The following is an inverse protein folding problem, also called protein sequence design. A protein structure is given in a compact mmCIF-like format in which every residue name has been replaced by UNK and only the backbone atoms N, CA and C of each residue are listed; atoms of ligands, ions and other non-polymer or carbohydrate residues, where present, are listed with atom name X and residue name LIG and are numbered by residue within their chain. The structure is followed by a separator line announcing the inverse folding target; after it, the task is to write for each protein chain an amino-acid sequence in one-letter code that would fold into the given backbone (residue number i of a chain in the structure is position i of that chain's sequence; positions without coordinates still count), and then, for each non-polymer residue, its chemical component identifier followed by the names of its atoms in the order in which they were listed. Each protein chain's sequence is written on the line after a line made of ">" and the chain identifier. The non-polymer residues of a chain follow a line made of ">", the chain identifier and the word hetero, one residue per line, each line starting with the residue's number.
data_IF_410483805124
#
_entry.id   IF_410483805124
#
_cell.length_a   1.000
_cell.length_b   1.000
_cell.length_c   1.000
_cell.angle_alpha   90.00
_cell.angle_beta   90.00
_cell.angle_gamma   90.00
#
_symmetry.space_group_name_H-M   'P 1'
#
loop_
_entity.id
_entity.type
_entity.pdbx_description
1 polymer ?
#
# COMPACT_ATOMS: atom_id res chain seq x y z
N UNK A 1 46.95 34.34 9.00
CA UNK A 1 45.22 34.83 8.95
C UNK A 1 43.87 33.63 8.87
N UNK A 2 44.48 32.98 7.83
CA UNK A 2 43.27 32.07 7.16
C UNK A 2 42.43 31.67 8.52
N UNK A 3 43.12 30.67 9.31
CA UNK A 3 42.60 30.14 10.65
C UNK A 3 42.28 30.74 11.51
N UNK A 4 42.86 32.30 11.92
CA UNK A 4 41.53 32.66 12.53
C UNK A 4 40.22 32.96 12.22
N UNK A 5 40.20 33.54 10.92
CA UNK A 5 39.04 33.60 10.29
C UNK A 5 38.02 32.48 9.59
N UNK A 6 38.84 31.17 10.11
CA UNK A 6 38.14 29.98 9.97
C UNK A 6 37.05 29.85 11.80
N UNK A 7 37.87 30.20 12.75
CA UNK A 7 37.48 30.05 14.10
C UNK A 7 36.37 30.89 14.55
N UNK A 8 36.20 32.29 13.92
CA UNK A 8 35.50 33.04 13.53
C UNK A 8 34.17 32.70 13.43
N UNK A 9 33.92 32.36 12.33
CA UNK A 9 32.85 31.96 11.20
C UNK A 9 32.55 30.30 12.17
N UNK A 10 32.91 29.70 12.24
CA UNK A 10 32.82 28.60 13.44
C UNK A 10 32.01 29.16 14.53
N UNK A 11 32.81 30.00 15.55
CA UNK A 11 31.91 30.85 16.80
C UNK A 11 30.65 31.42 15.99
N UNK A 12 30.40 31.83 15.48
CA UNK A 12 29.27 32.92 14.83
C UNK A 12 27.84 31.52 14.28
N UNK A 13 28.83 30.65 13.66
CA UNK A 13 27.77 29.54 13.32
C UNK A 13 27.01 28.71 14.53
N UNK A 14 28.08 28.63 15.77
CA UNK A 14 27.34 28.44 16.94
C UNK A 14 27.16 28.69 17.70
N UNK A 15 27.00 30.24 17.94
CA UNK A 15 26.28 31.56 18.35
C UNK A 15 24.88 31.18 17.64
N UNK A 16 24.97 31.28 16.08
CA UNK A 16 23.54 31.04 15.68
C UNK A 16 23.09 30.07 16.02
N UNK A 17 23.31 29.02 16.28
CA UNK A 17 22.79 27.79 16.16
C UNK A 17 22.72 27.45 17.98
N UNK A 18 23.11 28.19 18.91
CA UNK A 18 22.62 28.40 20.00
C UNK A 18 21.16 29.64 20.14
N UNK A 19 20.73 29.91 19.60
CA UNK A 19 19.81 31.26 19.20
C UNK A 19 18.85 30.22 18.89
N UNK A 20 19.19 29.45 17.57
CA UNK A 20 17.87 28.95 17.07
C UNK A 20 17.43 27.28 18.20
N UNK A 21 18.17 26.73 18.90
CA UNK A 21 17.96 25.58 19.82
C UNK A 21 17.14 26.18 21.12
N UNK A 22 17.37 27.54 21.31
CA UNK A 22 16.63 28.18 22.41
C UNK A 22 14.76 28.51 21.80
N UNK A 23 14.74 29.11 20.83
CA UNK A 23 13.86 29.30 20.03
C UNK A 23 13.12 27.97 19.85
N UNK A 24 13.65 26.82 19.44
CA UNK A 24 13.11 25.49 19.25
C UNK A 24 12.67 24.87 20.46
N UNK A 25 13.13 25.37 21.63
CA UNK A 25 12.87 25.05 22.90
C UNK A 25 11.34 25.23 23.41
N UNK A 26 11.45 25.84 23.39
CA UNK A 26 9.61 27.13 23.70
C UNK A 26 8.43 26.28 23.07
N UNK A 27 8.72 26.07 21.79
CA UNK A 27 7.75 25.67 20.75
C UNK A 27 7.63 23.75 20.89
N UNK A 28 8.30 22.83 20.86
CA UNK A 28 8.43 21.59 21.31
C UNK A 28 8.92 20.98 22.80
N UNK A 29 7.22 20.25 22.99
CA UNK A 29 7.36 19.31 24.27
C UNK A 29 6.85 18.16 24.30
N UNK A 30 7.82 17.23 23.76
CA UNK A 30 7.85 15.85 23.32
C UNK A 30 9.11 15.49 23.27
N UNK A 31 8.98 14.24 24.39
CA UNK A 31 10.48 13.56 25.00
C UNK A 31 11.46 13.05 23.69
N UNK A 32 9.99 12.17 22.83
CA UNK A 32 10.36 11.26 21.77
C UNK A 32 11.15 11.33 20.64
N UNK A 33 10.78 12.98 20.05
CA UNK A 33 11.36 13.81 19.12
C UNK A 33 13.12 14.18 19.69
N UNK A 34 13.19 14.54 20.13
CA UNK A 34 14.69 15.09 21.40
C UNK A 34 15.32 13.84 20.88
N UNK A 35 15.08 12.84 21.29
CA UNK A 35 16.08 11.96 21.22
C UNK A 35 16.45 11.50 19.84
N UNK A 36 15.80 11.54 18.80
CA UNK A 36 15.96 11.42 17.51
C UNK A 36 16.61 12.27 17.13
N UNK A 37 16.87 13.25 17.20
CA UNK A 37 17.39 14.74 16.79
C UNK A 37 18.36 14.78 17.47
N UNK A 38 19.48 14.38 18.51
CA UNK A 38 19.99 14.45 19.58
C UNK A 38 20.90 13.05 18.75
N UNK A 39 20.41 11.85 18.35
CA UNK A 39 21.07 10.87 17.88
C UNK A 39 21.53 11.10 16.24
N UNK A 40 21.21 12.32 15.75
CA UNK A 40 21.41 12.59 14.47
C UNK A 40 22.52 13.68 14.60
N UNK A 41 22.35 14.54 15.47
CA UNK A 41 22.99 15.77 15.75
C UNK A 41 24.62 15.03 16.05
N UNK A 42 24.70 13.88 16.78
CA UNK A 42 26.32 13.30 17.20
C UNK A 42 26.58 12.60 15.86
N UNK A 43 25.59 11.80 14.85
CA UNK A 43 26.18 11.34 13.90
C UNK A 43 26.95 12.22 12.80
N UNK A 44 26.35 13.27 12.79
CA UNK A 44 26.63 14.46 11.96
C UNK A 44 28.01 15.67 12.50
N UNK A 45 28.07 15.56 14.10
CA UNK A 45 29.30 15.59 14.47
C UNK A 45 31.08 15.06 13.82
N UNK A 46 30.20 13.54 14.69
CA UNK A 46 30.97 12.72 13.74
C UNK A 46 31.92 12.33 12.32
N UNK A 47 31.05 12.68 11.77
CA UNK A 47 30.92 12.78 10.20
C UNK A 47 32.17 14.16 9.91
N UNK A 48 31.51 15.24 10.54
CA UNK A 48 32.42 16.46 10.32
C UNK A 48 34.25 15.85 10.80
N UNK A 49 34.61 15.42 12.20
CA UNK A 49 35.29 15.14 12.88
C UNK A 49 36.61 14.18 11.73
N UNK A 50 35.48 13.26 11.00
CA UNK A 50 36.21 12.20 9.92
C UNK A 50 36.66 13.24 9.09
N UNK A 51 35.83 13.88 8.06
CA UNK A 51 36.06 14.98 7.17
C UNK A 51 37.71 15.60 7.76
N UNK A 52 37.47 16.43 8.75
CA UNK A 52 38.56 17.36 9.26
C UNK A 52 39.56 16.53 9.38
N UNK A 53 39.71 15.40 9.83
CA UNK A 53 40.95 14.15 9.97
C UNK A 53 41.27 13.93 8.68
N UNK A 54 40.18 13.41 8.11
CA UNK A 54 40.98 13.21 6.32
C UNK A 54 41.88 14.20 5.85
N UNK A 55 41.56 15.69 5.68
CA UNK A 55 41.65 16.82 5.23
C UNK A 55 43.11 17.25 6.08
N UNK A 56 43.35 16.59 7.49
CA UNK A 56 44.55 17.37 8.22
C UNK A 56 45.32 16.16 7.45
N UNK A 57 44.92 15.11 7.40
CA UNK A 57 46.22 13.64 6.41
C UNK A 57 46.71 14.26 5.18
N UNK A 58 45.56 14.57 4.37
CA UNK A 58 46.01 14.83 3.23
C UNK A 58 46.72 16.40 3.29
N UNK A 59 46.56 17.34 4.18
CA UNK A 59 47.90 18.26 4.01
C UNK A 59 49.08 17.74 4.71
N UNK A 60 48.93 17.37 5.15
CA UNK A 60 50.32 16.24 5.59
C UNK A 60 51.40 15.77 4.72
N UNK A 61 50.40 14.87 4.30
CA UNK A 61 51.05 14.40 2.71
C UNK A 61 51.29 15.32 1.55
N UNK A 62 51.05 15.93 1.84
CA UNK A 62 51.18 17.48 0.51
C UNK A 62 52.30 18.02 0.84
N UNK A 63 52.36 18.23 1.94
CA UNK A 63 53.68 19.37 2.76
C UNK A 63 55.10 18.43 2.89
N UNK A 64 54.83 16.90 2.83
CA UNK A 64 56.07 16.03 3.10
C UNK A 64 56.62 15.78 1.67
N UNK A 65 55.46 15.62 0.34
CA UNK A 65 55.97 15.62 -0.67
C UNK A 65 56.24 17.00 -1.52
N UNK A 66 56.28 18.45 -0.81
CA UNK A 66 56.81 19.43 -1.17
C UNK A 66 58.21 19.51 -1.47
N UNK A 67 59.14 18.73 -1.92
CA UNK A 67 60.44 18.47 -1.20
C UNK A 67 61.38 17.60 -2.43
N UNK A 68 60.98 18.06 -3.79
CA UNK A 68 62.28 17.99 -4.47
C UNK A 68 61.86 18.79 -5.87
N UNK A 69 63.27 19.60 -6.29
CA UNK A 69 63.22 19.92 -7.61
C UNK A 69 63.11 19.13 -8.64
N UNK A 70 62.80 19.72 -9.97
CA UNK A 70 62.87 21.03 -10.73
C UNK A 70 63.95 20.86 -11.81
N UNK A 71 64.21 20.40 -12.93
CA UNK A 71 64.16 20.63 -14.10
C UNK A 71 63.80 20.54 -15.34
N UNK A 72 62.65 21.27 -16.03
CA UNK A 72 62.50 20.91 -17.18
C UNK A 72 63.33 21.33 -18.37
N UNK A 73 63.60 20.04 -19.31
CA UNK A 73 64.72 20.95 -20.36
C UNK A 73 64.00 19.80 -21.72
N UNK A 74 62.97 20.40 -22.69
CA UNK A 74 63.12 20.37 -23.64
C UNK A 74 62.92 19.67 -24.74
N UNK A 75 62.13 19.45 -25.80
CA UNK A 75 61.50 18.55 -26.65
C UNK A 75 62.82 17.77 -27.87
N UNK A 76 62.73 16.87 -28.51
CA UNK A 76 62.37 16.12 -29.51
C UNK A 76 61.90 15.42 -29.82
N UNK A 77 61.85 15.38 -31.16
CA UNK A 77 60.77 13.83 -32.41
C UNK A 77 61.56 12.85 -32.50
N UNK A 78 60.81 11.54 -32.40
CA UNK A 78 61.54 10.45 -33.21
C UNK A 78 60.36 9.61 -33.32
N UNK A 79 59.94 8.85 -33.92
CA UNK A 79 59.39 7.95 -34.87
C UNK A 79 59.41 6.29 -34.48
N UNK A 80 58.05 5.82 -34.69
CA UNK A 80 58.33 4.22 -34.90
C UNK A 80 58.12 3.23 -33.63
N UNK A 81 57.28 2.53 -33.19
CA UNK A 81 57.45 1.05 -33.37
C UNK A 81 55.66 0.81 -32.86
N UNK A 82 55.23 0.19 -33.80
CA UNK A 82 53.92 -0.91 -32.71
C UNK A 82 54.28 -2.78 -32.38
N UNK A 83 53.73 -3.38 -31.53
CA UNK A 83 52.78 -4.04 -31.40
C UNK A 83 52.02 -3.85 -30.07
N UNK A 84 50.56 -3.85 -30.57
CA UNK A 84 49.53 -4.81 -30.25
C UNK A 84 49.62 -6.01 -29.26
N UNK A 85 48.84 -5.96 -28.32
CA UNK A 85 47.52 -7.10 -27.68
C UNK A 85 46.65 -6.87 -27.18
N UNK A 86 45.22 -7.09 -27.52
CA UNK A 86 44.47 -8.33 -27.69
C UNK A 86 43.63 -7.91 -26.30
N UNK A 87 42.35 -7.55 -26.64
CA UNK A 87 41.23 -7.83 -25.97
C UNK A 87 40.45 -8.98 -26.19
N UNK A 88 40.60 -9.79 -24.97
CA UNK A 88 39.50 -10.99 -25.42
C UNK A 88 38.07 -10.85 -25.72
N UNK A 89 37.45 -10.89 -26.48
CA UNK A 89 35.56 -11.24 -26.68
C UNK A 89 35.53 -12.39 -26.85
N UNK A 90 34.96 -13.03 -25.95
CA UNK A 90 34.71 -14.59 -26.05
C UNK A 90 33.13 -14.30 -26.67
N UNK A 91 33.09 -14.96 -27.93
CA UNK A 91 31.67 -15.71 -29.02
C UNK A 91 31.37 -16.66 -28.61
N UNK A 92 30.17 -17.09 -28.73
CA UNK A 92 29.40 -18.26 -28.24
C UNK A 92 28.61 -18.25 -29.73
N UNK A 93 28.96 -19.01 -30.21
CA UNK A 93 28.11 -19.18 -31.75
C UNK A 93 26.91 -20.61 -31.81
N UNK A 94 25.56 -20.02 -31.24
CA UNK A 94 24.67 -20.25 -31.50
C UNK A 94 24.11 -20.70 -32.65
N UNK A 95 23.86 -22.37 -33.28
CA UNK A 95 23.33 -22.35 -34.15
C UNK A 95 21.48 -22.86 -34.20
N UNK A 96 20.64 -21.70 -35.08
CA UNK A 96 19.44 -21.93 -35.31
C UNK A 96 18.70 -23.11 -35.55
N UNK A 97 17.88 -23.42 -34.28
CA UNK A 97 17.21 -25.10 -34.72
C UNK A 97 15.66 -24.34 -34.60
N UNK A 98 14.67 -24.60 -35.70
CA UNK A 98 13.28 -23.96 -35.44
C UNK A 98 12.56 -25.06 -34.98
N UNK A 99 11.76 -25.50 -34.28
CA UNK A 99 11.15 -26.09 -34.00
C UNK A 99 9.55 -25.99 -34.35
N UNK A 100 9.22 -27.10 -35.17
CA UNK A 100 7.45 -26.82 -36.00
C UNK A 100 6.22 -27.04 -35.43
N UNK A 101 6.01 -26.03 -35.07
CA UNK A 101 4.51 -25.85 -34.74
C UNK A 101 3.15 -27.29 -35.54
N UNK A 102 3.15 -27.71 -34.48
CA UNK A 102 1.83 -29.20 -34.75
C UNK A 102 0.64 -27.98 -35.19
N UNK A 103 -0.04 -27.91 -36.42
CA UNK A 103 -1.66 -27.43 -36.57
C UNK A 103 -2.56 -28.80 -36.40
N UNK A 104 -3.29 -27.85 -35.64
CA UNK A 104 -5.09 -29.18 -35.40
C UNK A 104 -5.42 -28.58 -36.21
N UNK A 105 -6.54 -29.12 -36.84
CA UNK A 105 -7.81 -28.61 -37.68
C UNK A 105 -9.04 -28.87 -36.77
N UNK A 106 -9.72 -27.87 -36.71
CA UNK A 106 -11.28 -27.83 -35.84
C UNK A 106 -11.79 -27.84 -37.24
N UNK A 107 -13.08 -28.45 -37.44
CA UNK A 107 -13.78 -28.62 -38.58
C UNK A 107 -14.91 -27.33 -38.39
N UNK A 108 -15.17 -26.80 -39.32
CA UNK A 108 -16.26 -25.52 -39.64
C UNK A 108 -17.25 -26.68 -39.62
N UNK A 109 -18.31 -26.63 -38.82
CA UNK A 109 -19.79 -27.00 -39.06
C UNK A 109 -20.72 -25.76 -39.56
N UNK A 110 -21.45 -26.20 -40.59
CA UNK A 110 -22.54 -25.13 -41.13
C UNK A 110 -23.91 -25.02 -41.18
N UNK A 111 -24.67 -24.19 -40.66
CA UNK A 111 -25.94 -24.48 -40.16
C UNK A 111 -27.08 -25.00 -41.08
N UNK A 112 -27.72 -25.24 -40.05
CA UNK A 112 -29.29 -26.03 -40.32
C UNK A 112 -30.52 -24.63 -39.68
N UNK A 113 -31.62 -24.72 -40.22
CA UNK A 113 -32.72 -23.73 -40.06
C UNK A 113 -33.52 -24.25 -40.63
N UNK A 114 -34.85 -24.35 -39.51
CA UNK A 114 -36.23 -24.27 -38.93
C UNK A 114 -36.44 -23.96 -37.71
N UNK A 115 -37.57 -22.85 -37.86
CA UNK A 115 -38.85 -22.91 -38.46
C UNK A 115 -39.84 -21.54 -37.89
N UNK A 116 -41.01 -20.90 -38.64
CA UNK A 116 -41.65 -19.90 -37.95
C UNK A 116 -42.64 -20.57 -37.73
N UNK A 117 -43.42 -19.75 -36.45
CA UNK A 117 -44.23 -19.95 -36.04
C UNK A 117 -44.70 -18.79 -35.03
N UNK A 118 -45.51 -17.97 -35.96
CA UNK A 118 -46.20 -16.66 -35.89
C UNK A 118 -47.37 -16.28 -34.61
N UNK A 119 -47.43 -15.98 -33.66
CA UNK A 119 -48.73 -14.87 -33.08
C UNK A 119 -48.38 -13.54 -32.97
N UNK A 120 -49.35 -12.89 -32.81
CA UNK A 120 -49.35 -11.38 -33.64
C UNK A 120 -50.12 -10.38 -32.65
N UNK A 121 -50.41 -9.42 -31.79
CA UNK A 121 -51.34 -8.49 -31.72
C UNK A 121 -50.78 -6.63 -31.53
N UNK A 122 -51.21 -6.40 -32.00
CA UNK A 122 -51.36 -4.87 -31.91
C UNK A 122 -52.27 -4.46 -30.83
N UNK A 123 -51.57 -3.12 -29.93
CA UNK A 123 -51.21 -1.73 -30.53
C UNK A 123 -51.19 -0.83 -29.20
N UNK A 124 -50.33 0.37 -29.05
CA UNK A 124 -50.78 1.15 -29.71
C UNK A 124 -49.55 2.46 -29.26
N UNK A 125 -48.68 3.56 -29.82
CA UNK A 125 -47.74 4.44 -29.75
C UNK A 125 -47.88 5.49 -28.71
N UNK A 126 -46.77 5.96 -28.30
CA UNK A 126 -46.73 7.44 -28.29
C UNK A 126 -45.29 7.88 -28.13
N UNK A 127 -44.82 8.30 -29.11
CA UNK A 127 -43.10 8.05 -29.30
C UNK A 127 -42.81 9.80 -28.28
N UNK A 128 -41.20 8.98 -27.66
CA UNK A 128 -40.39 10.33 -27.70
C UNK A 128 -38.60 9.58 -27.54
N UNK A 129 -37.60 10.13 -28.43
CA UNK A 129 -36.34 10.08 -28.20
C UNK A 129 -35.20 8.56 -27.59
N UNK A 130 -34.77 8.46 -28.44
CA UNK A 130 -33.31 7.23 -28.95
C UNK A 130 -32.31 6.99 -27.80
N UNK A 131 -32.19 6.32 -26.80
CA UNK A 131 -30.76 6.08 -26.43
C UNK A 131 -30.39 4.63 -26.87
N UNK A 132 -29.14 4.24 -26.91
CA UNK A 132 -28.85 2.57 -27.16
C UNK A 132 -28.55 2.10 -26.35
N UNK A 133 -29.96 1.37 -25.74
CA UNK A 133 -29.75 0.57 -24.53
C UNK A 133 -29.44 -0.47 -24.63
N UNK A 134 -27.96 -1.42 -24.31
CA UNK A 134 -27.87 -2.61 -24.32
C UNK A 134 -28.77 -3.15 -23.51
N UNK A 135 -29.10 -4.44 -23.99
CA UNK A 135 -30.37 -5.43 -23.47
C UNK A 135 -29.04 -6.05 -22.84
N UNK A 136 -29.02 -6.08 -21.70
CA UNK A 136 -28.57 -6.95 -20.85
C UNK A 136 -30.10 -7.80 -19.92
N UNK A 137 -30.06 -9.15 -20.18
CA UNK A 137 -31.05 -9.85 -19.93
C UNK A 137 -30.74 -10.40 -18.15
N UNK A 138 -31.14 -9.37 -17.20
CA UNK A 138 -31.37 -9.44 -16.10
C UNK A 138 -32.36 -10.21 -15.27
N UNK A 139 -32.03 -11.80 -15.51
CA UNK A 139 -32.84 -12.52 -14.41
C UNK A 139 -32.86 -11.55 -13.28
N UNK A 140 -33.78 -11.42 -12.65
CA UNK A 140 -33.92 -11.15 -11.57
C UNK A 140 -33.57 -12.58 -10.20
N UNK A 141 -32.99 -12.51 -9.79
CA UNK A 141 -32.81 -13.55 -8.62
C UNK A 141 -33.20 -12.53 -7.39
N UNK A 142 -34.46 -12.42 -6.96
CA UNK A 142 -34.52 -11.75 -5.86
C UNK A 142 -34.43 -12.62 -4.60
N UNK A 143 -33.65 -11.97 -4.14
CA UNK A 143 -32.12 -13.08 -2.96
C UNK A 143 -32.47 -11.62 -1.82
N UNK A 144 -33.95 -12.59 -0.92
CA UNK A 144 -33.51 -11.48 0.56
C UNK A 144 -32.36 -11.26 1.20
N UNK A 145 -32.37 -9.94 1.49
CA UNK A 145 -31.28 -9.69 2.36
C UNK A 145 -30.98 -10.67 3.40
N UNK A 146 -29.72 -11.69 3.17
CA UNK A 146 -29.56 -12.73 4.21
C UNK A 146 -29.55 -11.52 5.96
N UNK A 147 -30.69 -11.58 6.52
CA UNK A 147 -30.74 -11.20 8.21
C UNK A 147 -29.82 -11.94 9.12
N UNK A 148 -29.17 -12.72 9.36
CA UNK A 148 -28.08 -13.57 10.21
C UNK A 148 -27.23 -14.22 9.09
N UNK A 149 -25.37 -13.41 9.50
CA UNK A 149 -24.33 -14.29 8.89
C UNK A 149 -24.05 -15.36 9.36
N UNK A 150 -23.79 -15.99 8.08
CA UNK A 150 -23.96 -17.95 8.43
C UNK A 150 -23.13 -18.79 7.08
N UNK A 151 -22.35 -18.57 6.29
CA UNK A 151 -21.41 -19.22 5.54
C UNK A 151 -20.72 -19.88 5.90
N UNK A 152 -20.03 -19.47 7.00
CA UNK A 152 -18.85 -20.19 7.30
C UNK A 152 -17.97 -19.59 8.95
N UNK A 153 -18.07 -20.62 9.71
CA UNK A 153 -16.82 -20.37 10.89
C UNK A 153 -15.79 -19.90 11.15
N UNK A 154 -15.29 -18.53 10.82
CA UNK A 154 -14.19 -17.96 10.40
C UNK A 154 -12.83 -18.65 11.59
N UNK A 155 -13.53 -18.91 13.02
CA UNK A 155 -12.38 -19.46 13.75
C UNK A 155 -12.31 -20.98 13.49
N UNK A 156 -13.12 -21.36 12.37
CA UNK A 156 -12.65 -22.89 11.98
C UNK A 156 -11.80 -23.44 10.71
N UNK A 157 -12.03 -22.46 9.98
CA UNK A 157 -11.36 -22.30 9.17
C UNK A 157 -9.75 -21.65 8.74
N UNK A 158 -8.89 -22.44 7.71
CA UNK A 158 -7.91 -21.46 7.50
C UNK A 158 -7.93 -20.29 6.68
N UNK A 159 -7.72 -19.47 7.49
CA UNK A 159 -7.52 -18.02 6.49
C UNK A 159 -6.91 -17.65 5.57
N UNK A 160 -7.08 -17.19 4.54
CA UNK A 160 -6.25 -16.70 3.43
C UNK A 160 -5.98 -15.20 3.85
N UNK A 161 -4.84 -14.74 3.55
CA UNK A 161 -4.37 -13.89 3.61
C UNK A 161 -4.12 -13.29 2.03
N UNK A 162 -4.76 -12.03 1.29
CA UNK A 162 -4.67 -11.36 0.16
C UNK A 162 -3.93 -10.30 -0.17
N UNK A 163 -2.97 -10.44 -0.40
CA UNK A 163 -1.97 -8.94 -1.47
C UNK A 163 -2.26 -8.42 -2.90
N UNK A 164 -2.98 -7.75 -2.72
CA UNK A 164 -3.51 -6.83 -3.37
C UNK A 164 -3.10 -5.47 -3.99
N UNK A 165 -2.29 -5.28 -5.32
CA UNK A 165 -1.83 -4.23 -5.69
C UNK A 165 -2.04 -3.72 -7.34
N UNK A 166 -2.22 -2.40 -7.35
CA UNK A 166 -2.17 -1.90 -8.44
C UNK A 166 -0.81 -1.79 -9.35
N UNK A 167 -1.02 -2.32 -10.76
CA UNK A 167 0.09 -1.87 -11.63
C UNK A 167 -0.03 -0.44 -12.05
N UNK A 168 -0.47 0.59 -11.73
CA UNK A 168 0.21 1.60 -11.45
C UNK A 168 1.31 2.41 -10.41
N UNK A 169 1.32 1.18 -9.36
CA UNK A 169 2.36 1.46 -8.51
C UNK A 169 3.71 1.72 -8.41
N UNK A 170 4.81 2.27 -8.12
CA UNK A 170 5.98 1.63 -8.41
C UNK A 170 6.58 0.91 -8.21
N UNK A 171 6.91 -0.28 -8.12
CA UNK A 171 7.65 -1.68 -7.84
C UNK A 171 8.22 -1.89 -6.17
N UNK A 172 9.03 -0.43 -6.08
CA UNK A 172 9.29 -0.35 -4.97
C UNK A 172 8.73 -0.21 -3.98
N UNK A 173 7.12 0.29 -3.94
CA UNK A 173 5.85 0.67 -2.96
C UNK A 173 5.66 -0.87 -3.15
N UNK A 174 5.36 -1.32 -3.79
CA UNK A 174 4.69 -2.96 -3.79
C UNK A 174 5.84 -4.14 -3.08
N UNK A 175 7.08 -3.39 -3.47
CA UNK A 175 8.00 -4.69 -2.55
C UNK A 175 8.12 -3.87 -1.15
N UNK A 176 8.47 -3.07 -0.98
CA UNK A 176 8.40 -2.10 0.42
C UNK A 176 7.02 -2.56 1.44
N UNK A 177 6.00 -2.05 0.80
CA UNK A 177 4.96 -2.79 1.48
C UNK A 177 4.48 -4.46 1.99
N UNK A 178 5.15 -4.95 0.92
CA UNK A 178 4.85 -6.50 0.97
C UNK A 178 6.12 -7.39 2.10
N UNK A 179 7.33 -6.31 2.53
CA UNK A 179 8.53 -6.46 2.75
C UNK A 179 7.94 -6.13 4.22
N UNK A 180 7.58 -5.24 4.31
CA UNK A 180 6.77 -4.74 5.93
C UNK A 180 5.42 -6.23 6.14
N UNK A 181 4.64 -6.45 5.81
CA UNK A 181 3.96 -7.82 6.16
C UNK A 181 4.74 -9.04 6.11
N UNK A 182 5.96 -9.09 5.37
CA UNK A 182 6.99 -10.47 4.98
C UNK A 182 7.28 -10.71 6.77
N UNK A 183 7.80 -9.16 7.50
CA UNK A 183 8.23 -9.19 8.59
C UNK A 183 7.50 -10.11 9.83
N UNK A 184 5.88 -9.98 9.22
CA UNK A 184 4.77 -10.42 10.69
C UNK A 184 5.12 -12.00 10.87
N UNK A 185 4.44 -12.24 11.91
CA UNK A 185 4.32 -13.80 12.49
C UNK A 185 3.01 -13.90 12.34
N UNK A 186 2.69 -14.17 11.29
CA UNK A 186 0.93 -14.43 10.47
C UNK A 186 0.57 -15.84 10.89
N UNK A 187 -0.83 -15.95 11.34
CA UNK A 187 -1.96 -17.23 11.01
C UNK A 187 -2.11 -17.68 10.24
N UNK A 188 -2.31 -17.24 8.94
CA UNK A 188 -2.50 -17.50 7.91
C UNK A 188 -2.17 -18.46 7.28
N UNK A 189 -2.71 -19.52 7.01
CA UNK A 189 -2.62 -21.05 5.99
C UNK A 189 -1.92 -20.62 4.65
N UNK A 190 -2.78 -19.87 3.71
CA UNK A 190 -2.54 -19.61 2.25
C UNK A 190 -2.83 -17.75 2.84
N UNK A 191 -1.91 -17.83 1.23
CA UNK A 191 -1.13 -16.50 0.76
C UNK A 191 -1.92 -16.19 -0.63
N UNK A 192 -2.52 -15.23 -0.65
CA UNK A 192 -2.76 -15.10 -2.38
C UNK A 192 -2.25 -13.33 -2.64
N UNK A 193 -1.45 -13.32 -3.55
CA UNK A 193 -0.97 -12.40 -4.55
C UNK A 193 -1.58 -11.84 -6.08
N UNK A 194 -2.12 -10.97 -6.11
CA UNK A 194 -2.61 -10.63 -7.14
C UNK A 194 -2.33 -8.90 -7.84
N UNK A 195 -2.09 -8.76 -8.87
CA UNK A 195 -1.97 -7.46 -9.66
C UNK A 195 -2.99 -7.30 -10.09
N UNK A 196 -3.38 -6.11 -10.05
CA UNK A 196 -4.82 -5.65 -10.77
C UNK A 196 -4.29 -4.70 -11.67
N UNK A 197 -5.72 -3.55 -12.39
CA UNK A 197 -5.09 -2.22 -12.81
C UNK A 197 -4.45 -2.45 -14.21
N UNK A 198 -4.74 -4.24 -15.25
CA UNK A 198 -4.25 -4.94 -16.19
C UNK A 198 -5.62 -5.57 -16.66
N UNK A 199 -5.75 -5.72 -18.00
CA UNK A 199 -6.92 -6.44 -18.27
C UNK A 199 -7.06 -8.05 -17.93
N UNK A 200 -5.80 -8.72 -17.76
CA UNK A 200 -5.88 -9.90 -17.03
C UNK A 200 -5.45 -9.90 -15.72
N UNK A 201 -6.51 -10.17 -14.72
CA UNK A 201 -6.56 -10.21 -13.36
C UNK A 201 -6.22 -12.00 -13.38
N UNK A 202 -5.34 -12.19 -12.10
CA UNK A 202 -4.56 -13.57 -12.26
C UNK A 202 -4.81 -13.45 -10.83
N UNK A 203 -5.71 -14.20 -10.01
CA UNK A 203 -5.14 -14.31 -8.38
C UNK A 203 -4.21 -15.71 -8.21
N UNK A 204 -2.77 -16.09 -7.47
CA UNK A 204 -1.90 -16.67 -7.20
C UNK A 204 -2.11 -17.57 -6.04
N UNK A 205 -2.34 -18.57 -5.32
CA UNK A 205 -2.10 -18.78 -3.94
C UNK A 205 -1.27 -19.56 -3.84
N UNK A 206 -0.63 -19.73 -2.63
CA UNK A 206 0.45 -20.47 -2.03
C UNK A 206 0.26 -20.58 -0.83
N UNK A 207 0.97 -22.02 -0.38
CA UNK A 207 0.67 -21.99 1.11
C UNK A 207 1.93 -21.88 2.36
N UNK A 208 2.58 -21.00 1.80
CA UNK A 208 3.78 -20.43 2.38
C UNK A 208 4.37 -19.01 2.01
N UNK A 209 5.23 -18.42 2.97
CA UNK A 209 5.30 -16.47 2.26
C UNK A 209 6.00 -16.70 1.11
N UNK A 210 7.11 -17.92 1.20
CA UNK A 210 8.41 -17.91 0.31
C UNK A 210 8.20 -17.42 -1.22
N UNK A 211 6.94 -18.48 -1.59
CA UNK A 211 6.24 -18.86 -2.67
C UNK A 211 5.77 -17.38 -3.39
N UNK A 212 4.99 -17.18 -2.30
CA UNK A 212 4.44 -15.75 -2.79
C UNK A 212 4.80 -14.61 -2.68
N UNK A 213 6.34 -14.31 -2.41
CA UNK A 213 7.13 -13.95 -2.51
C UNK A 213 7.55 -13.32 -3.52
N UNK A 214 7.91 -14.65 -4.11
CA UNK A 214 8.90 -15.10 -5.45
C UNK A 214 7.67 -14.75 -6.63
N UNK A 215 6.41 -14.74 -6.45
CA UNK A 215 5.15 -14.64 -7.11
C UNK A 215 5.02 -13.24 -7.21
N UNK A 216 5.48 -12.00 -6.27
CA UNK A 216 4.86 -10.76 -6.25
C UNK A 216 6.34 -10.08 -7.15
N UNK A 217 7.76 -11.17 -6.71
CA UNK A 217 8.34 -10.75 -7.54
C UNK A 217 8.58 -10.29 -8.82
N UNK A 218 8.17 -11.77 -9.43
CA UNK A 218 7.94 -12.19 -10.46
C UNK A 218 6.64 -11.10 -11.79
N UNK A 219 5.90 -10.85 -10.74
CA UNK A 219 4.57 -10.00 -11.18
C UNK A 219 4.30 -8.40 -10.39
N UNK A 220 5.71 -7.84 -10.44
CA UNK A 220 5.62 -6.49 -10.41
C UNK A 220 4.68 -5.50 -10.94
N UNK A 221 4.80 -4.25 -11.09
CA UNK A 221 4.13 -3.39 -11.66
C UNK A 221 4.64 -2.81 -13.12
N UNK A 222 3.75 -3.37 -14.06
CA UNK A 222 4.21 -3.02 -15.82
C UNK A 222 3.71 -2.20 -15.98
N UNK A 223 4.32 -0.81 -16.73
CA UNK A 223 3.42 -0.09 -17.51
C UNK A 223 2.74 -0.72 -18.60
N UNK A 224 3.32 -1.66 -19.14
CA UNK A 224 2.91 -1.79 -21.08
C UNK A 224 2.00 -2.80 -20.61
N UNK A 225 1.53 -3.13 -19.23
CA UNK A 225 0.35 -4.03 -19.49
C UNK A 225 -1.48 -3.42 -18.25
N UNK A 226 -0.77 -2.12 -18.18
CA UNK A 226 -1.65 -1.13 -17.30
C UNK A 226 -2.62 -0.56 -18.24
N UNK A 227 -3.51 -0.19 -18.01
CA UNK A 227 -4.95 0.75 -18.29
C UNK A 227 -4.18 2.14 -18.98
N UNK A 228 -4.04 2.16 -20.33
CA UNK A 228 -2.96 3.60 -20.82
C UNK A 228 -4.26 4.39 -20.88
N UNK A 229 -5.40 4.58 -20.34
CA UNK A 229 -6.40 5.76 -20.41
C UNK A 229 -7.04 5.90 -18.92
N UNK A 230 -6.53 6.68 -18.80
CA UNK A 230 -6.48 7.57 -17.09
C UNK A 230 -8.23 7.44 -17.16
N UNK A 231 -8.99 7.40 -18.04
CA UNK A 231 -10.52 7.95 -17.41
C UNK A 231 -11.07 6.42 -17.24
N UNK A 232 -10.89 5.18 -17.96
CA UNK A 232 -10.47 3.87 -17.36
C UNK A 232 -10.15 3.92 -15.88
N UNK A 233 -11.03 3.11 -14.33
CA UNK A 233 -11.32 3.04 -13.44
C UNK A 233 -10.89 1.88 -13.50
N UNK A 234 -10.57 1.62 -11.89
CA UNK A 234 -9.79 0.47 -11.48
C UNK A 234 -10.63 -0.69 -11.75
N UNK A 235 -10.30 -1.92 -11.81
CA UNK A 235 -10.73 -3.46 -12.01
C UNK A 235 -10.91 -3.88 -10.63
N UNK A 236 -9.97 -3.41 -9.39
CA UNK A 236 -10.03 -3.46 -8.19
C UNK A 236 -11.30 -4.35 -7.61
N UNK A 237 -12.65 -4.11 -7.99
CA UNK A 237 -13.76 -4.67 -7.62
C UNK A 237 -14.11 -6.31 -8.14
N UNK A 238 -13.52 -6.26 -9.38
CA UNK A 238 -13.53 -7.86 -10.19
C UNK A 238 -12.38 -8.42 -9.81
N UNK A 239 -11.41 -7.97 -9.16
CA UNK A 239 -10.19 -8.69 -8.86
C UNK A 239 -10.79 -9.03 -7.11
N UNK A 240 -11.49 -8.52 -6.28
CA UNK A 240 -11.96 -8.66 -4.99
C UNK A 240 -12.96 -9.85 -5.22
N UNK A 241 -13.90 -9.69 -6.64
CA UNK A 241 -14.85 -10.67 -6.73
C UNK A 241 -14.19 -12.20 -7.05
N UNK A 242 -13.36 -11.99 -8.02
CA UNK A 242 -12.39 -13.27 -8.49
C UNK A 242 -11.39 -14.14 -7.10
N UNK A 243 -11.37 -13.50 -6.39
CA UNK A 243 -10.61 -13.76 -4.82
C UNK A 243 -11.80 -14.46 -4.38
N UNK A 244 -13.15 -13.99 -3.94
CA UNK A 244 -13.87 -14.73 -3.19
C UNK A 244 -14.85 -15.81 -4.30
N UNK A 245 -15.01 -15.79 -5.53
CA UNK A 245 -15.23 -17.37 -6.31
C UNK A 245 -14.02 -18.32 -6.68
N UNK A 246 -12.90 -17.94 -6.28
CA UNK A 246 -12.02 -18.97 -6.07
C UNK A 246 -12.18 -20.30 -5.68
N UNK A 247 -11.46 -21.57 -6.04
CA UNK A 247 -11.66 -23.29 -5.53
C UNK A 247 -10.50 -23.38 -4.82
N UNK A 248 -9.07 -22.61 -5.31
CA UNK A 248 -7.86 -23.02 -4.77
C UNK A 248 -7.99 -22.88 -3.39
N UNK A 249 -8.17 -22.04 -2.79
CA UNK A 249 -7.89 -20.84 -0.95
C UNK A 249 -9.02 -20.81 -0.89
N UNK A 250 -9.32 -21.35 0.76
CA UNK A 250 -10.20 -20.58 1.80
C UNK A 250 -10.30 -19.47 1.86
N UNK A 251 -12.05 -18.78 1.53
CA UNK A 251 -12.25 -17.60 1.37
C UNK A 251 -12.36 -16.84 2.92
N UNK A 252 -13.07 -18.14 4.12
CA UNK A 252 -13.43 -18.05 5.60
C UNK A 252 -12.75 -16.88 6.02
N UNK A 253 -12.91 -16.04 6.74
CA UNK A 253 -12.31 -15.15 7.81
C UNK A 253 -11.74 -14.70 7.27
N UNK A 254 -10.92 -14.35 5.83
CA UNK A 254 -9.62 -13.63 5.13
C UNK A 254 -9.31 -12.46 5.26
N UNK A 255 -7.91 -11.54 5.04
CA UNK A 255 -7.72 -10.81 5.83
C UNK A 255 -7.25 -10.24 4.39
N UNK A 256 -7.93 -9.23 3.26
CA UNK A 256 -7.54 -9.08 1.63
C UNK A 256 -6.61 -7.15 2.15
N UNK A 257 -5.91 -6.60 1.77
CA UNK A 257 -5.25 -5.87 1.74
C UNK A 257 -4.73 -5.05 0.38
N UNK A 258 -5.39 -4.28 0.22
CA UNK A 258 -5.34 -3.32 -1.52
C UNK A 258 -4.47 -1.79 -1.34
N UNK A 259 -3.47 -2.11 -2.27
CA UNK A 259 -2.41 -0.97 -2.24
C UNK A 259 -3.60 -0.82 -4.05
N UNK A 260 -3.94 0.86 -3.96
CA UNK A 260 -4.86 1.47 -4.82
C UNK A 260 -4.13 3.01 -4.86
N UNK A 261 -4.02 3.00 -6.67
CA UNK A 261 -3.35 4.18 -7.07
C UNK A 261 -3.98 4.65 -8.29
N UNK A 262 -4.98 3.79 -9.00
CA UNK A 262 -5.98 3.86 -9.81
C UNK A 262 -7.31 3.96 -9.01
N UNK A 263 -8.59 5.06 -9.08
CA UNK A 263 -9.32 4.73 -8.64
C UNK A 263 -10.53 3.92 -9.11
N UNK A 264 -11.81 3.24 -8.82
CA UNK A 264 -12.93 2.78 -9.20
C UNK A 264 -13.56 4.20 -9.90
N UNK A 265 -14.15 3.53 -11.20
CA UNK A 265 -15.53 4.91 -11.47
C UNK A 265 -16.66 4.08 -11.13
N UNK A 266 -16.75 2.56 -10.50
CA UNK A 266 -18.28 2.20 -10.12
C UNK A 266 -18.59 2.90 -8.80
N UNK A 267 -20.21 2.84 -8.15
CA UNK A 267 -20.14 3.53 -6.89
C UNK A 267 -21.05 2.61 -6.03
N UNK A 268 -21.55 1.67 -6.91
CA UNK A 268 -22.47 0.90 -6.00
C UNK A 268 -21.73 -0.34 -5.24
N UNK A 269 -21.36 -0.36 -4.18
CA UNK A 269 -20.53 -1.08 -3.63
C UNK A 269 -21.46 -2.21 -2.78
N UNK A 270 -23.07 -2.45 -3.12
CA UNK A 270 -23.44 -3.12 -2.18
C UNK A 270 -23.51 -4.80 -2.54
N UNK A 271 -23.02 -5.19 -3.77
CA UNK A 271 -22.84 -6.30 -4.02
C UNK A 271 -21.52 -7.06 -3.59
N UNK A 272 -20.18 -6.08 -3.47
CA UNK A 272 -18.75 -6.36 -2.94
C UNK A 272 -18.73 -6.06 -1.45
N UNK A 273 -19.54 -5.41 -0.78
CA UNK A 273 -20.01 -5.32 0.56
C UNK A 273 -20.87 -6.79 1.12
N UNK A 274 -21.54 -7.13 0.63
CA UNK A 274 -22.69 -8.16 0.94
C UNK A 274 -21.52 -9.86 0.71
N UNK A 275 -20.57 -9.82 -0.39
CA UNK A 275 -20.16 -10.91 -0.27
C UNK A 275 -18.78 -11.11 0.39
N UNK A 276 -18.38 -9.98 1.26
CA UNK A 276 -16.92 -9.80 1.70
C UNK A 276 -17.49 -10.21 3.41
N UNK A 277 -18.68 -9.74 3.41
CA UNK A 277 -19.43 -10.14 4.52
C UNK A 277 -19.67 -11.41 4.87
N UNK A 278 -20.66 -12.01 4.07
CA UNK A 278 -21.07 -13.52 4.07
C UNK A 278 -19.92 -14.28 4.12
N UNK A 279 -18.57 -14.26 3.72
CA UNK A 279 -17.54 -14.76 3.89
C UNK A 279 -16.83 -14.00 5.56
N UNK A 280 -16.75 -13.49 6.24
CA UNK A 280 -16.70 -12.91 7.56
C UNK A 280 -15.15 -12.42 7.21
N UNK A 281 -15.11 -11.75 6.16
CA UNK A 281 -13.72 -11.02 5.45
C UNK A 281 -13.73 -9.72 5.63
N UNK A 282 -12.41 -9.28 5.80
CA UNK A 282 -11.87 -7.91 6.16
C UNK A 282 -11.57 -7.19 4.98
N UNK A 283 -11.38 -6.13 4.49
CA UNK A 283 -11.08 -5.73 3.37
C UNK A 283 -10.53 -4.09 3.66
N UNK A 284 -9.05 -4.07 3.92
CA UNK A 284 -8.01 -2.90 4.26
C UNK A 284 -7.79 -2.50 3.07
N UNK A 285 -7.49 -1.05 3.00
CA UNK A 285 -7.21 -0.68 1.57
C UNK A 285 -6.66 0.99 1.70
N UNK A 286 -5.20 0.66 0.88
CA UNK A 286 -4.47 2.35 1.34
C UNK A 286 -3.75 2.71 -0.02
N UNK A 287 -4.55 3.95 0.00
CA UNK A 287 -5.26 4.58 -0.95
C UNK A 287 -4.08 6.03 -1.35
N UNK A 288 -3.80 5.63 -2.72
CA UNK A 288 -2.78 6.36 -3.11
C UNK A 288 -3.60 8.30 -3.30
N UNK A 289 -2.95 9.11 -2.42
CA UNK A 289 -3.18 10.91 -2.39
C UNK A 289 -3.46 11.38 -4.23
N UNK A 290 -2.20 10.44 -4.72
CA UNK A 290 -2.01 10.83 -6.37
C UNK A 290 -2.09 9.95 -7.13
N UNK A 291 -3.48 10.42 -7.58
CA UNK A 291 -4.09 8.87 -8.45
C UNK A 291 -3.71 8.52 -9.84
N UNK A 292 -3.60 7.35 -10.36
CA UNK A 292 -3.04 7.28 -12.10
C UNK A 292 -4.68 7.75 -12.55
N UNK A 293 -5.79 7.96 -12.27
CA UNK A 293 -6.98 7.52 -13.04
C UNK A 293 -7.66 6.81 -12.51
N UNK A 294 -9.07 6.80 -12.88
CA UNK A 294 -10.43 6.72 -12.69
C UNK A 294 -11.68 7.91 -11.56
N UNK A 295 -12.51 7.95 -11.06
CA UNK A 295 -13.08 9.17 -10.77
C UNK A 295 -13.77 9.27 -9.47
N UNK A 296 -13.81 7.93 -8.90
CA UNK A 296 -14.13 7.76 -7.22
C UNK A 296 -13.04 7.53 -6.17
N UNK A 297 -12.38 8.37 -5.60
CA UNK A 297 -11.44 7.74 -4.24
C UNK A 297 -12.53 7.52 -3.13
N UNK A 298 -13.01 7.90 -2.81
CA UNK A 298 -14.05 7.57 -1.23
C UNK A 298 -14.71 5.68 -1.23
N UNK A 299 -14.71 5.25 -2.93
CA UNK A 299 -15.12 4.01 -2.86
C UNK A 299 -14.75 2.80 -2.54
N UNK A 300 -13.49 2.74 -2.22
CA UNK A 300 -12.74 1.59 -1.67
C UNK A 300 -12.49 2.17 -0.01
N UNK A 301 -12.23 3.45 0.44
CA UNK A 301 -12.64 3.37 1.95
C UNK A 301 -13.82 2.96 1.86
N UNK A 302 -15.13 3.02 1.50
CA UNK A 302 -16.53 2.83 1.94
C UNK A 302 -16.75 1.57 1.80
N UNK A 303 -15.74 0.95 1.32
CA UNK A 303 -16.00 -0.28 1.05
C UNK A 303 -15.02 -1.22 2.46
N UNK A 304 -14.01 -0.63 2.71
CA UNK A 304 -13.42 -1.31 3.58
C UNK A 304 -13.97 -0.54 5.16
N UNK A 305 -14.73 0.52 5.68
CA UNK A 305 -15.71 0.87 6.48
C UNK A 305 -16.67 -0.15 6.26
N UNK A 306 -17.11 -0.41 5.46
CA UNK A 306 -18.41 -1.55 5.68
C UNK A 306 -18.35 -2.93 5.45
N UNK A 307 -17.05 -3.52 5.58
CA UNK A 307 -16.48 -4.73 5.89
C UNK A 307 -15.22 -4.88 7.14
N UNK A 308 -15.51 -3.99 8.20
CA UNK A 308 -14.89 -3.95 9.88
C UNK A 308 -12.97 -4.02 9.03
N UNK A 309 -12.48 -3.24 7.46
CA UNK A 309 -11.34 -2.78 7.52
C UNK A 309 -10.92 -1.61 7.82
N UNK A 310 -9.73 -1.12 7.27
CA UNK A 310 -9.00 0.23 7.79
C UNK A 310 -9.09 0.54 6.05
N UNK A 311 -8.79 2.01 6.18
CA UNK A 311 -8.87 2.82 4.60
C UNK A 311 -7.77 3.79 5.38
N UNK A 312 -7.05 4.05 4.32
CA UNK A 312 -6.19 5.44 4.45
C UNK A 312 -5.50 5.73 3.02
N UNK A 313 -5.88 6.97 3.16
CA UNK A 313 -5.35 8.07 1.78
C UNK A 313 -4.02 8.17 2.27
N UNK A 314 -2.51 8.32 1.43
CA UNK A 314 -1.48 8.87 1.50
C UNK A 314 -0.24 8.93 0.30
N UNK A 315 0.93 9.30 0.41
CA UNK A 315 1.75 8.64 -0.38
C UNK A 315 2.50 7.71 -0.45
N UNK A 316 2.55 6.99 -1.84
CA UNK A 316 3.36 6.12 -2.42
C UNK A 316 4.12 5.59 -1.06
N UNK A 317 5.14 6.42 -1.01
CA UNK A 317 6.52 5.94 -0.29
C UNK A 317 5.96 5.88 1.39
N UNK A 318 4.52 6.07 1.86
CA UNK A 318 4.19 5.88 2.87
C UNK A 318 3.37 4.37 3.14
N UNK A 319 3.00 3.73 1.98
CA UNK A 319 2.03 2.64 1.81
C UNK A 319 2.35 1.72 3.17
N UNK A 320 3.73 1.26 3.38
CA UNK A 320 4.34 0.35 4.11
C UNK A 320 4.21 1.24 5.53
N UNK A 321 4.51 2.20 6.10
CA UNK A 321 4.13 2.86 7.21
C UNK A 321 2.00 2.60 7.73
N UNK A 322 1.96 2.41 6.40
CA UNK A 322 0.53 2.27 6.97
C UNK A 322 -0.04 1.04 7.34
N UNK A 323 1.01 -0.17 6.37
CA UNK A 323 1.19 -1.65 6.57
C UNK A 323 1.85 -2.15 8.19
N UNK A 324 2.79 -0.90 8.61
CA UNK A 324 3.03 -1.23 9.87
C UNK A 324 1.58 -1.25 10.79
N UNK A 325 0.85 -0.26 10.77
CA UNK A 325 -0.47 0.13 11.84
C UNK A 325 -1.41 -0.40 11.49
N UNK A 326 -1.53 -1.28 10.41
CA UNK A 326 -2.99 -2.33 9.60
C UNK A 326 -2.67 -3.46 10.84
N UNK A 327 -3.39 -4.27 11.71
CA UNK A 327 -3.93 -5.46 12.46
C UNK A 327 -3.51 -6.67 11.79
N UNK A 328 -2.47 -7.18 10.90
CA UNK A 328 -2.62 -8.19 10.23
C UNK A 328 -1.67 -9.29 10.89
N UNK A 329 -1.50 -9.07 12.10
CA UNK A 329 -0.33 -9.71 12.84
C UNK A 329 -1.40 -10.51 13.95
N UNK A 330 -1.47 -11.99 14.28
CA UNK A 330 -1.89 -12.43 15.14
C UNK A 330 -3.69 -12.71 14.86
N UNK A 331 -3.98 -13.70 15.04
CA UNK A 331 -5.89 -14.19 14.92
C UNK A 331 -6.77 -13.12 15.20
N UNK A 332 -6.60 -11.91 15.62
CA UNK A 332 -7.18 -10.71 16.44
C UNK A 332 -8.18 -10.74 14.91
N UNK A 333 -9.65 -10.94 15.32
CA UNK A 333 -10.89 -10.20 14.66
C UNK A 333 -11.09 -9.36 15.37
N UNK A 334 -11.84 -8.20 14.91
CA UNK A 334 -12.13 -7.08 15.71
C UNK A 334 -13.15 -7.74 16.65
N UNK A 335 -13.75 -7.28 17.76
CA UNK A 335 -14.63 -7.64 18.51
C UNK A 335 -15.41 -6.62 18.45
N UNK A 336 -15.30 -5.98 17.90
CA UNK A 336 -16.01 -4.28 18.06
C UNK A 336 -15.10 -3.47 16.43
N UNK A 337 -16.06 -2.93 15.89
CA UNK A 337 -15.81 -1.82 15.03
C UNK A 337 -16.87 -1.16 14.71
N UNK A 338 -16.84 0.36 14.51
CA UNK A 338 -17.36 1.00 14.27
C UNK A 338 -17.33 2.67 13.36
N UNK A 339 -17.98 2.86 13.04
CA UNK A 339 -18.10 3.91 11.80
C UNK A 339 -18.73 5.28 12.00
N UNK A 340 -18.55 6.26 12.41
CA UNK A 340 -19.24 8.00 13.22
C UNK A 340 -18.73 8.68 12.58
N UNK A 341 -19.59 9.70 11.76
CA UNK A 341 -19.17 10.54 10.91
C UNK A 341 -19.66 11.38 12.17
N UNK A 342 -18.39 12.93 12.03
CA UNK A 342 -18.20 14.02 13.55
C UNK A 342 -18.51 15.03 12.46
N UNK A 343 -19.07 16.21 13.16
CA UNK A 343 -19.09 17.48 12.14
C UNK A 343 -18.71 18.45 13.25
N UNK A 344 -17.77 19.47 12.87
CA UNK A 344 -17.67 20.54 14.32
C UNK A 344 -16.71 19.97 15.35
N UNK A 345 -16.91 20.39 16.18
CA UNK A 345 -16.12 20.22 17.93
C UNK A 345 -17.48 19.62 18.51
N UNK A 346 -17.56 18.29 19.24
CA UNK A 346 -18.60 17.72 19.38
C UNK A 346 -18.20 16.45 20.37
N UNK A 347 -19.12 15.52 21.27
CA UNK A 347 -18.80 14.43 21.81
C UNK A 347 -20.03 13.19 20.97
N UNK A 348 -19.73 12.15 20.97
CA UNK A 348 -20.14 11.28 20.60
C UNK A 348 -19.99 9.86 21.07
N UNK A 349 -21.46 9.64 22.50
CA UNK A 349 -21.18 7.84 22.90
C UNK A 349 -21.15 7.28 22.06
N UNK A 350 -20.27 6.37 22.36
CA UNK A 350 -20.09 5.21 21.06
C UNK A 350 -20.87 3.73 22.14
N UNK A 351 -21.48 3.27 20.80
CA UNK A 351 -22.15 1.70 21.66
C UNK A 351 -21.51 1.11 22.46
N UNK A 352 -21.89 0.21 23.13
CA UNK A 352 -21.25 -0.11 25.06
C UNK A 352 -20.33 -1.05 24.44
N UNK A 353 -19.07 -1.08 24.90
CA UNK A 353 -17.74 -2.13 24.57
C UNK A 353 -17.88 -3.58 25.61
N UNK A 354 -18.74 -4.30 24.53
CA UNK A 354 -18.86 -5.81 25.45
C UNK A 354 -17.43 -6.34 24.79
N UNK A 355 -16.56 -6.48 26.01
CA UNK A 355 -15.79 -7.19 25.68
C UNK A 355 -15.04 -8.73 25.85
N UNK A 356 -14.94 -10.07 24.97
CA UNK A 356 -15.41 -11.36 25.25
C UNK A 356 -14.31 -11.70 26.61
N UNK A 357 -13.30 -11.14 26.62
CA UNK A 357 -12.22 -11.36 28.29
C UNK A 357 -12.03 -10.40 28.39
N UNK A 358 -11.23 -10.44 29.62
CA UNK A 358 -10.03 -9.29 30.38
C UNK A 358 -8.38 -9.78 29.95
N UNK A 359 -8.42 -9.23 28.21
CA UNK A 359 -7.57 -9.38 27.25
C UNK A 359 -6.91 -7.67 26.75
N UNK A 360 -5.43 -7.50 26.15
CA UNK A 360 -5.29 -6.51 25.54
C UNK A 360 -6.15 -6.42 24.65
N UNK A 361 -6.48 -5.20 24.32
CA UNK A 361 -7.41 -4.67 23.09
C UNK A 361 -6.56 -3.37 22.11
N UNK A 362 -6.10 -3.15 21.04
CA UNK A 362 -5.55 -3.50 19.80
C UNK A 362 -6.79 -2.46 19.49
N UNK A 363 -6.32 -0.70 19.87
CA UNK A 363 -6.95 0.30 19.31
C UNK A 363 -6.94 1.10 17.78
N UNK A 364 -7.05 0.75 17.01
CA UNK A 364 -6.96 1.19 15.50
C UNK A 364 -8.07 2.67 14.99
N UNK A 365 -7.31 3.23 14.79
CA UNK A 365 -8.49 4.92 14.35
C UNK A 365 -7.92 5.39 13.35
N UNK A 366 -8.75 5.02 12.40
CA UNK A 366 -8.85 5.91 10.25
C UNK A 366 -9.84 7.20 10.38
N UNK A 367 -8.79 8.65 10.16
CA UNK A 367 -9.73 9.50 10.20
C UNK A 367 -9.70 10.46 8.41
N UNK A 368 -11.07 10.73 8.14
CA UNK A 368 -11.21 11.17 6.97
C UNK A 368 -11.06 10.14 6.05
N UNK A 369 -12.03 10.15 5.06
CA UNK A 369 -12.55 8.96 3.40
C UNK A 369 -11.74 10.05 2.60
N UNK A 370 -10.72 10.69 2.47
CA UNK A 370 -11.07 11.59 1.13
C UNK A 370 -9.42 11.91 1.65
N UNK A 371 -8.54 13.21 0.29
CA UNK A 371 -7.40 13.71 0.70
C UNK A 371 -7.85 15.09 -0.47
N UNK A 372 -6.87 16.02 0.27
CA UNK A 372 -5.93 16.43 1.01
C UNK A 372 -6.87 15.75 2.66
N UNK A 373 -6.02 15.60 3.36
CA UNK A 373 -5.71 15.22 4.69
C UNK A 373 -5.90 16.74 5.74
N UNK A 374 -7.03 17.51 4.80
CA UNK A 374 -7.69 19.10 6.01
C UNK A 374 -8.50 19.44 6.52
N UNK A 375 -9.29 18.44 7.35
CA UNK A 375 -10.27 18.75 7.67
C UNK A 375 -10.73 17.68 9.26
N UNK A 376 -9.61 17.07 9.50
CA UNK A 376 -9.85 16.23 10.46
C UNK A 376 -8.11 17.12 11.46
N UNK A 377 -8.93 17.39 12.61
CA UNK A 377 -8.28 18.19 13.56
C UNK A 377 -7.34 17.32 14.83
N UNK A 378 -8.37 16.53 15.72
CA UNK A 378 -7.81 15.58 16.54
C UNK A 378 -9.50 15.22 17.00
N UNK A 379 -9.34 13.70 17.49
CA UNK A 379 -10.00 12.80 18.45
C UNK A 379 -9.72 12.54 19.77
N UNK A 380 -10.72 12.57 20.28
CA UNK A 380 -10.26 11.69 22.08
C UNK A 380 -11.33 10.82 22.23
N UNK A 381 -10.74 9.37 21.93
CA UNK A 381 -11.38 8.26 22.70
C UNK A 381 -11.23 8.61 23.65
N UNK A 382 -12.17 8.31 24.83
CA UNK A 382 -12.59 8.21 26.06
C UNK A 382 -13.46 6.99 26.82
N UNK A 383 -12.74 6.34 27.39
CA UNK A 383 -13.72 4.97 28.13
C UNK A 383 -13.86 5.04 29.43
N UNK A 384 -14.68 4.55 30.43
CA UNK A 384 -14.71 4.11 31.73
C UNK A 384 -15.14 3.06 31.55
N UNK A 385 -14.87 2.18 32.71
CA UNK A 385 -15.47 0.57 33.51
C UNK A 385 -15.56 0.71 34.86
N UNK A 386 -15.77 -0.01 35.51
CA UNK A 386 -15.95 0.01 36.73
C UNK A 386 -14.41 -0.39 37.98
N UNK A 387 -13.08 -0.84 36.69
CA UNK A 387 -12.22 -1.30 37.32
C UNK A 387 -11.12 0.21 36.60
N UNK A 388 -11.09 0.91 35.36
CA UNK A 388 -10.07 1.71 34.55
C UNK A 388 -11.00 2.97 34.37
N UNK A 389 -10.68 3.94 34.26
CA UNK A 389 -10.93 5.08 33.04
C UNK A 389 -9.85 5.57 32.59
N UNK A 390 -9.86 5.89 31.08
CA UNK A 390 -8.80 6.44 30.16
C UNK A 390 -9.13 7.08 28.69
N UNK A 391 -8.51 7.69 28.39
CA UNK A 391 -8.06 7.93 27.05
C UNK A 391 -7.42 7.87 25.91
N UNK A 392 -7.42 8.48 24.81
CA UNK A 392 -6.59 8.08 23.59
C UNK A 392 -6.65 9.26 22.80
N UNK A 393 -5.74 10.00 21.92
CA UNK A 393 -5.34 11.02 21.71
C UNK A 393 -5.10 11.11 20.27
N UNK A 394 -5.73 11.17 19.11
CA UNK A 394 -5.59 11.23 17.72
C UNK A 394 -4.93 12.21 16.77
N UNK A 395 -4.09 12.64 16.54
CA UNK A 395 -4.04 14.17 15.88
C UNK A 395 -4.03 14.37 14.59
N UNK A 396 -4.12 15.60 14.05
CA UNK A 396 -3.96 15.85 12.45
C UNK A 396 -2.67 14.73 11.55
N UNK A 397 -1.55 15.01 12.12
CA UNK A 397 -0.36 14.29 11.52
C UNK A 397 -0.58 12.76 11.41
N UNK A 398 -2.02 12.00 11.91
CA UNK A 398 -2.00 10.56 11.57
C UNK A 398 -2.85 10.48 11.27
N UNK A 399 -2.87 9.84 9.80
CA UNK A 399 -3.36 8.98 8.69
C UNK A 399 -3.98 7.48 8.75
N UNK A 400 -3.40 6.90 10.21
CA UNK A 400 -3.21 6.18 10.55
C UNK A 400 -2.73 5.66 11.80
N UNK A 401 -3.82 5.66 12.93
CA UNK A 401 -2.72 5.46 14.45
C UNK A 401 -3.25 3.83 14.86
N UNK A 402 -1.99 3.48 15.19
CA UNK A 402 -2.37 2.12 16.44
C UNK A 402 -1.98 2.61 17.80
N UNK A 403 -2.86 2.20 18.82
CA UNK A 403 -2.37 2.01 19.90
C UNK A 403 -2.77 0.87 20.57
N UNK A 404 -1.93 0.06 21.26
CA UNK A 404 -2.34 -0.61 22.41
C UNK A 404 -2.93 -0.58 23.87
N UNK A 405 -3.46 -0.61 23.99
CA UNK A 405 -4.00 -0.84 25.52
C UNK A 405 -3.79 -2.19 26.24
N UNK A 406 -3.31 -1.93 27.57
CA UNK A 406 -2.83 -3.18 28.38
C UNK A 406 -3.61 -4.45 28.96
N UNK A 407 -3.38 -5.84 28.43
CA UNK A 407 -3.85 -7.13 28.84
C UNK A 407 -3.71 -7.94 28.30
N UNK A 408 -2.97 -8.83 27.02
CA UNK A 408 -3.34 -9.87 26.09
C UNK A 408 -4.38 -9.90 24.65
N UNK A 409 -3.67 -9.59 23.55
CA UNK A 409 -4.27 -9.50 22.55
C UNK A 409 -6.16 -9.60 21.73
N UNK A 410 -6.53 -8.70 21.57
CA UNK A 410 -7.65 -8.63 20.16
C UNK A 410 -7.87 -7.23 19.54
N UNK A 411 -8.63 -6.79 18.74
CA UNK A 411 -8.46 -5.85 17.72
C UNK A 411 -10.22 -5.20 18.34
N UNK A 412 -9.81 -3.87 18.50
CA UNK A 412 -11.22 -2.67 18.75
C UNK A 412 -10.94 -1.80 17.35
N UNK A 413 -11.83 -1.44 16.39
CA UNK A 413 -11.87 -0.48 15.43
C UNK A 413 -12.83 0.53 15.73
N UNK A 414 -11.99 2.06 15.51
CA UNK A 414 -12.90 3.14 15.59
C UNK A 414 -12.97 3.88 13.74
N UNK A 415 -13.69 4.04 13.52
CA UNK A 415 -13.77 5.23 11.77
C UNK A 415 -14.16 6.45 12.25
N UNK A 416 -13.77 7.68 12.11
CA UNK A 416 -14.40 8.72 11.94
C UNK A 416 -14.52 9.21 10.36
N UNK A 417 -15.55 9.10 9.83
CA UNK A 417 -15.79 9.54 8.95
C UNK A 417 -16.29 10.53 8.07
#
# INVERSE_FOLDING_TARGET
>A
MLGLLIYLHTLVTIKKFEVLQKTLTVSSRRHTVKNRFKKFLIILVILIFLLAGIGITLLVVLLNHGGSGGTATTSEISTNSTPSYTTTTSITNFTTIIPKIPTITTTRITTQASEKTSINLEKTTVDRSTSIESTYTTTQLQTAIPTDDTSCNSTNYPATFLFAYSNDLSSGTVLDSWKRFQSYRTFFSWFGSVRFDTENIDVQFHKNKGDVTSTISKNLPNPNLGFQNSSIGSNVFETIEKFFSNTQAPVCGSRVVVLLKRYPNETDISRLVSIIRYHHSIVHVIISATPSGGSQPKVMYSVASKTNGLGSFGNDEHFKDVIYYLPLYGPAYPVYATTMQVSGNGTQTLPDLNLPASSDYLIEITCQDHFPLDSFQKVILRWANAEDTGHYTVESSDALVSKKIYHPNVNVFYRTG
#
